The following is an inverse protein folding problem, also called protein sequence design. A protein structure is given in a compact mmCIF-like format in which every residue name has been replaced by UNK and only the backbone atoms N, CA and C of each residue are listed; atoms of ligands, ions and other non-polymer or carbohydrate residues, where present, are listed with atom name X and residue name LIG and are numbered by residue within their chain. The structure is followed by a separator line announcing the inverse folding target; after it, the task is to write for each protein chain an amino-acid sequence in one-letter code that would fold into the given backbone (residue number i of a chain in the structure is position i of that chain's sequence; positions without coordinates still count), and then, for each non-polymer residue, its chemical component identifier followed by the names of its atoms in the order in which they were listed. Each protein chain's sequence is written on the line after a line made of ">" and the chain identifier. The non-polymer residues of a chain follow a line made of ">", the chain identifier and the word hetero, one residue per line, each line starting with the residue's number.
data_IF_339059844840
#
_entry.id   IF_339059844840
#
_cell.length_a   1.000
_cell.length_b   1.000
_cell.length_c   1.000
_cell.angle_alpha   90.00
_cell.angle_beta   90.00
_cell.angle_gamma   90.00
#
_symmetry.space_group_name_H-M   'P 1'
#
loop_
_entity.id
_entity.type
_entity.pdbx_description
1 polymer ?
#
# COMPACT_ATOMS: atom_id res chain seq x y z
N UNK A 1 -5.28 -26.32 -23.14
CA UNK A 1 -6.06 -25.39 -22.59
C UNK A 1 -4.88 -24.77 -22.04
N UNK A 2 -3.95 -26.31 -20.96
CA UNK A 2 -2.68 -25.15 -20.32
C UNK A 2 -1.72 -24.75 -20.57
N UNK A 3 -1.39 -25.30 -22.22
CA UNK A 3 -0.27 -24.59 -22.61
C UNK A 3 0.30 -23.41 -23.15
N UNK A 4 -0.79 -22.28 -23.34
CA UNK A 4 -0.41 -21.34 -23.61
C UNK A 4 -0.16 -20.07 -22.27
N UNK A 5 0.08 -20.77 -21.17
CA UNK A 5 0.00 -19.96 -19.90
C UNK A 5 1.12 -19.81 -19.53
N UNK A 6 1.91 -20.85 -19.85
CA UNK A 6 3.53 -20.68 -19.18
C UNK A 6 4.18 -19.67 -19.61
N UNK A 7 4.27 -19.35 -20.68
CA UNK A 7 4.87 -17.80 -21.16
C UNK A 7 4.56 -16.74 -20.15
N UNK A 8 3.58 -16.31 -19.73
CA UNK A 8 2.68 -15.64 -19.18
C UNK A 8 3.28 -15.72 -17.68
N UNK A 9 2.85 -16.60 -17.29
CA UNK A 9 3.65 -16.33 -15.91
C UNK A 9 4.67 -16.54 -15.26
N UNK A 10 6.11 -16.90 -16.41
CA UNK A 10 7.43 -16.58 -16.71
C UNK A 10 7.71 -15.21 -16.49
N UNK A 11 6.97 -14.27 -17.68
CA UNK A 11 7.01 -12.99 -17.86
C UNK A 11 6.79 -12.84 -16.43
N UNK A 12 5.94 -12.49 -15.97
CA UNK A 12 5.09 -12.33 -14.13
C UNK A 12 6.22 -12.37 -13.62
N UNK A 13 6.61 -13.42 -12.86
CA UNK A 13 7.69 -13.60 -11.98
C UNK A 13 8.90 -12.84 -12.78
N UNK A 14 9.52 -12.76 -13.39
CA UNK A 14 10.76 -12.02 -14.04
C UNK A 14 10.72 -10.75 -13.74
N UNK A 15 9.17 -10.24 -13.94
CA UNK A 15 9.24 -9.05 -13.94
C UNK A 15 8.87 -8.30 -12.44
N UNK A 16 8.37 -9.15 -11.83
CA UNK A 16 8.16 -8.91 -10.30
C UNK A 16 9.78 -9.15 -9.77
N UNK A 17 10.42 -10.48 -9.75
CA UNK A 17 11.48 -10.40 -9.19
C UNK A 17 12.99 -9.07 -9.56
N UNK A 18 12.58 -8.54 -10.66
CA UNK A 18 13.53 -8.00 -10.93
C UNK A 18 12.76 -6.41 -10.71
N UNK A 19 11.79 -6.06 -10.30
CA UNK A 19 11.08 -5.27 -9.29
C UNK A 19 11.93 -5.46 -7.46
N UNK A 20 11.76 -6.29 -7.62
CA UNK A 20 12.37 -6.48 -6.20
C UNK A 20 13.77 -6.76 -5.96
N UNK A 21 14.54 -6.77 -6.61
CA UNK A 21 16.33 -6.31 -6.73
C UNK A 21 16.37 -5.31 -6.82
N UNK A 22 15.85 -4.16 -7.94
CA UNK A 22 15.70 -2.56 -7.75
C UNK A 22 15.38 -1.77 -6.50
N UNK A 23 14.27 -2.71 -5.40
CA UNK A 23 13.78 -1.76 -4.69
C UNK A 23 15.09 -2.32 -3.11
N UNK A 24 15.68 -3.37 -3.55
CA UNK A 24 16.71 -3.88 -2.59
C UNK A 24 17.79 -2.94 -2.62
N UNK A 25 18.49 -2.95 -3.80
CA UNK A 25 19.52 -1.85 -3.98
C UNK A 25 18.90 -0.23 -4.08
N UNK A 26 17.72 0.47 -3.53
CA UNK A 26 17.42 1.16 -3.22
C UNK A 26 17.19 0.99 -1.51
N UNK A 27 17.57 0.31 -0.80
CA UNK A 27 17.05 0.55 0.39
C UNK A 27 15.46 0.24 0.63
N UNK A 28 14.89 -0.30 0.12
CA UNK A 28 12.91 -0.17 0.26
C UNK A 28 13.03 -2.04 0.17
N UNK A 29 13.56 -1.78 1.52
CA UNK A 29 13.43 -3.23 2.42
C UNK A 29 12.19 -3.89 2.46
N UNK A 30 11.22 -3.59 3.11
CA UNK A 30 9.90 -3.46 2.86
C UNK A 30 9.13 -4.22 1.86
N UNK A 31 9.17 -3.60 0.91
CA UNK A 31 8.91 -3.56 -0.61
C UNK A 31 9.60 -4.45 -1.39
N UNK A 32 10.77 -4.60 -0.80
CA UNK A 32 11.41 -5.57 -1.82
C UNK A 32 11.06 -6.84 -1.12
N UNK A 33 10.58 -7.23 0.10
CA UNK A 33 10.67 -8.32 0.74
C UNK A 33 9.53 -9.23 -0.14
N UNK A 34 8.19 -7.98 -0.17
CA UNK A 34 6.91 -8.62 -0.69
C UNK A 34 6.86 -8.75 -2.04
N UNK A 35 7.99 -7.83 -2.87
CA UNK A 35 8.31 -8.61 -4.32
C UNK A 35 9.08 -9.60 -4.65
N UNK A 36 9.51 -9.99 -3.90
CA UNK A 36 10.56 -11.30 -3.50
C UNK A 36 9.48 -12.51 -3.50
N UNK A 37 8.81 -11.98 -2.13
CA UNK A 37 7.97 -13.24 -1.49
C UNK A 37 7.02 -13.69 -3.22
N UNK A 38 6.49 -12.51 -3.41
CA UNK A 38 5.04 -13.12 -4.85
C UNK A 38 6.10 -13.35 -6.00
N UNK A 39 6.86 -12.76 -6.19
CA UNK A 39 7.75 -13.35 -7.26
C UNK A 39 8.52 -15.12 -6.95
N UNK A 40 8.81 -15.37 -5.72
CA UNK A 40 8.95 -17.04 -5.17
C UNK A 40 7.66 -17.59 -6.15
N UNK A 41 6.68 -16.95 -5.23
CA UNK A 41 5.43 -17.72 -5.22
C UNK A 41 5.04 -17.91 -6.81
N UNK A 42 5.29 -16.84 -7.94
CA UNK A 42 4.79 -17.43 -8.83
C UNK A 42 6.26 -17.98 -9.62
N UNK A 43 7.40 -17.96 -9.17
CA UNK A 43 8.40 -19.18 -10.03
C UNK A 43 8.06 -20.43 -9.37
N UNK A 44 7.66 -20.39 -8.16
CA UNK A 44 6.87 -21.97 -7.77
C UNK A 44 5.78 -22.53 -8.32
N UNK A 45 4.73 -21.77 -8.80
CA UNK A 45 3.87 -22.19 -9.82
C UNK A 45 4.59 -22.60 -11.16
N UNK A 46 4.98 -21.91 -11.93
CA UNK A 46 6.03 -22.22 -12.95
C UNK A 46 6.62 -23.54 -12.97
N UNK A 47 7.37 -23.62 -11.74
CA UNK A 47 7.95 -24.81 -11.61
C UNK A 47 7.32 -26.27 -11.17
N UNK A 48 5.97 -25.91 -10.61
CA UNK A 48 4.65 -26.99 -10.91
C UNK A 48 4.44 -27.51 -12.04
N UNK A 49 4.69 -26.71 -13.55
CA UNK A 49 4.31 -27.06 -14.59
C UNK A 49 4.84 -27.56 -15.44
N UNK A 50 6.32 -27.10 -15.77
CA UNK A 50 7.44 -26.94 -16.61
C UNK A 50 7.74 -28.63 -16.34
N UNK A 51 7.61 -29.07 -17.71
CA UNK A 51 7.98 -30.58 -17.67
C UNK A 51 9.72 -30.73 -18.09
N UNK A 52 10.29 -29.67 -18.63
CA UNK A 52 11.90 -29.75 -19.46
C UNK A 52 12.80 -29.87 -17.65
N UNK A 53 13.20 -30.80 -17.77
CA UNK A 53 14.19 -31.30 -16.15
C UNK A 53 15.15 -30.19 -16.17
N UNK A 54 15.55 -29.64 -17.07
CA UNK A 54 17.10 -28.70 -17.49
C UNK A 54 16.76 -27.52 -16.27
N UNK A 55 15.42 -26.74 -16.95
CA UNK A 55 14.54 -25.87 -16.52
C UNK A 55 14.54 -25.83 -15.31
N UNK A 56 13.54 -26.98 -14.29
CA UNK A 56 13.71 -27.08 -13.57
C UNK A 56 14.54 -27.04 -12.72
N UNK A 57 15.79 -27.47 -12.79
CA UNK A 57 17.15 -27.57 -11.78
C UNK A 57 17.31 -25.68 -11.73
N UNK A 58 17.47 -24.96 -12.81
CA UNK A 58 17.71 -23.81 -12.90
C UNK A 58 16.71 -22.99 -12.08
N UNK A 59 15.53 -23.20 -12.01
CA UNK A 59 14.30 -22.75 -11.37
C UNK A 59 14.48 -23.09 -10.04
N UNK A 60 15.18 -24.26 -9.53
CA UNK A 60 15.18 -24.82 -8.45
C UNK A 60 16.24 -23.80 -7.53
N UNK A 61 17.58 -23.32 -8.33
CA UNK A 61 18.80 -22.76 -8.10
C UNK A 61 18.32 -20.96 -7.86
N UNK A 62 17.67 -20.79 -8.60
CA UNK A 62 17.13 -19.22 -8.70
C UNK A 62 15.82 -19.41 -7.13
N UNK A 63 14.99 -20.12 -7.43
CA UNK A 63 14.15 -19.81 -5.89
C UNK A 63 15.04 -20.07 -4.48
N UNK A 64 16.00 -20.76 -4.87
CA UNK A 64 16.68 -20.82 -3.46
C UNK A 64 17.38 -19.70 -3.20
N UNK A 65 18.60 -18.97 -4.02
CA UNK A 65 18.83 -17.67 -4.34
C UNK A 65 18.23 -16.57 -3.69
N UNK A 66 16.80 -16.59 -3.88
CA UNK A 66 15.67 -15.11 -3.66
C UNK A 66 15.72 -16.00 -2.49
N UNK A 67 14.83 -16.84 -2.00
CA UNK A 67 13.95 -17.22 -0.85
C UNK A 67 15.62 -16.53 0.66
N UNK A 68 16.99 -17.46 0.37
CA UNK A 68 17.64 -17.30 1.28
C UNK A 68 18.02 -15.56 1.42
N UNK A 69 17.59 -14.73 0.16
CA UNK A 69 17.92 -13.41 0.43
C UNK A 69 16.22 -12.49 0.63
N UNK A 70 15.60 -13.27 0.56
CA UNK A 70 14.16 -12.57 1.38
C UNK A 70 14.37 -12.96 3.38
N UNK A 71 14.91 -14.30 3.35
CA UNK A 71 14.95 -14.34 4.54
C UNK A 71 16.22 -13.75 5.61
N UNK A 72 17.30 -13.51 5.01
CA UNK A 72 17.73 -12.42 5.23
C UNK A 72 17.51 -11.00 5.20
N UNK A 73 16.70 -10.37 4.39
CA UNK A 73 16.45 -9.07 4.43
C UNK A 73 15.39 -8.81 5.56
N UNK A 74 14.21 -10.42 5.88
CA UNK A 74 13.45 -10.45 6.95
C UNK A 74 13.91 -10.33 8.33
N UNK A 75 14.99 -10.82 8.28
CA UNK A 75 15.74 -10.99 9.82
C UNK A 75 16.45 -9.20 10.05
N UNK A 76 16.68 -8.77 9.19
CA UNK A 76 17.21 -7.85 9.31
C UNK A 76 16.37 -6.68 9.47
N UNK A 77 15.17 -6.43 8.37
CA UNK A 77 13.76 -6.08 9.09
C UNK A 77 13.71 -5.61 10.27
N UNK A 78 13.21 -7.30 11.16
CA UNK A 78 12.76 -7.56 12.05
C UNK A 78 13.79 -7.12 13.18
N UNK A 79 14.93 -6.96 13.20
CA UNK A 79 16.28 -6.54 14.24
C UNK A 79 16.07 -4.76 13.73
N UNK A 80 16.03 -4.11 13.42
CA UNK A 80 15.37 -2.46 12.87
C UNK A 80 14.40 -2.36 13.08
N UNK A 81 13.33 -3.35 13.23
CA UNK A 81 12.31 -2.67 14.19
C UNK A 81 12.01 -3.53 15.62
N UNK A 82 12.76 -4.23 16.01
CA UNK A 82 12.84 -4.42 17.36
C UNK A 82 13.66 -3.69 18.03
N UNK A 83 14.84 -3.18 17.20
CA UNK A 83 15.52 -1.80 17.87
C UNK A 83 14.66 -0.74 17.91
N UNK A 84 13.34 -0.69 17.14
CA UNK A 84 12.70 0.30 16.91
C UNK A 84 13.63 2.11 16.15
N UNK A 85 14.09 1.21 14.96
CA UNK A 85 14.97 2.78 14.28
C UNK A 85 14.17 2.30 12.96
N UNK A 86 13.27 1.88 12.37
CA UNK A 86 12.54 1.55 11.21
C UNK A 86 12.16 3.10 10.67
N UNK A 87 12.94 3.44 9.87
CA UNK A 87 12.57 4.56 8.92
C UNK A 87 13.18 4.52 7.57
N UNK A 88 11.77 4.49 6.93
CA UNK A 88 11.79 4.11 5.31
C UNK A 88 11.30 5.47 5.01
N UNK A 89 11.62 6.14 3.70
CA UNK A 89 11.17 7.51 3.36
C UNK A 89 11.40 7.17 1.62
N UNK A 90 9.68 7.16 1.09
CA UNK A 90 9.52 7.10 -0.45
C UNK A 90 9.74 8.58 -0.85
N UNK A 91 10.38 9.26 -2.05
CA UNK A 91 9.84 10.19 -2.41
C UNK A 91 9.12 10.13 -4.14
N UNK A 92 7.93 10.51 -3.67
CA UNK A 92 7.61 10.33 -5.48
C UNK A 92 8.02 12.09 -5.69
N UNK A 93 8.13 11.50 -6.67
CA UNK A 93 8.84 12.76 -7.61
C UNK A 93 7.00 13.67 -8.41
N UNK A 94 7.33 14.79 -8.77
CA UNK A 94 6.56 15.92 -10.21
C UNK A 94 5.92 14.82 -11.10
N UNK A 95 5.40 14.66 -11.24
CA UNK A 95 4.61 13.74 -12.25
C UNK A 95 4.85 12.36 -12.43
N UNK A 96 5.25 11.66 -11.36
CA UNK A 96 5.28 10.26 -11.44
C UNK A 96 4.07 9.34 -11.31
N UNK A 97 4.30 8.10 -11.66
CA UNK A 97 3.35 7.08 -11.56
C UNK A 97 3.34 5.62 -10.81
N UNK A 98 2.29 5.21 -10.47
CA UNK A 98 2.43 3.36 -9.85
C UNK A 98 2.46 3.85 -8.07
N UNK A 99 1.90 4.88 -7.91
CA UNK A 99 1.87 5.04 -6.73
C UNK A 99 0.31 5.10 -5.97
N UNK A 100 -0.49 3.97 -6.64
CA UNK A 100 -1.76 4.03 -6.03
C UNK A 100 -2.06 3.68 -4.76
N UNK A 101 -2.94 4.20 -3.56
CA UNK A 101 -2.92 3.56 -2.68
C UNK A 101 -2.70 1.85 -2.16
N UNK A 102 -2.93 1.23 -3.00
CA UNK A 102 -2.32 -0.36 -2.81
C UNK A 102 -1.11 -0.13 -3.05
N UNK A 103 -0.43 -0.02 -4.11
CA UNK A 103 1.14 0.09 -4.21
C UNK A 103 1.64 0.35 -3.05
N UNK A 104 1.16 1.33 -2.32
CA UNK A 104 1.58 2.52 -1.65
C UNK A 104 1.79 1.60 0.33
N UNK A 105 0.55 0.79 0.40
CA UNK A 105 -0.02 0.67 1.68
C UNK A 105 0.05 -1.18 1.30
N UNK A 106 -0.03 -1.99 0.36
CA UNK A 106 0.21 -2.98 0.64
C UNK A 106 1.32 -3.71 1.35
N UNK A 107 2.49 -3.15 1.12
CA UNK A 107 3.81 -3.84 1.97
C UNK A 107 3.72 -3.98 3.91
N UNK A 108 2.99 -3.26 3.83
CA UNK A 108 2.60 -3.27 5.53
C UNK A 108 0.87 -3.32 5.86
N UNK A 109 0.45 -4.14 5.12
CA UNK A 109 -0.81 -4.66 5.39
C UNK A 109 -0.87 -5.91 5.49
N UNK A 110 -1.39 -6.48 6.60
CA UNK A 110 -0.90 -8.12 7.13
C UNK A 110 -2.53 -9.03 7.60
N UNK A 111 -2.82 -9.85 7.45
CA UNK A 111 -4.10 -10.90 7.66
C UNK A 111 -4.85 -10.45 9.41
N UNK A 112 -3.66 -9.72 10.00
CA UNK A 112 -4.12 -9.85 11.49
C UNK A 112 -3.87 -7.78 11.43
N UNK A 113 -4.15 -7.08 10.62
CA UNK A 113 -4.87 -6.34 10.62
C UNK A 113 -6.23 -5.89 10.91
N UNK A 114 -6.65 -5.44 12.11
CA UNK A 114 -8.20 -5.40 12.95
C UNK A 114 -8.65 -3.67 12.99
N UNK A 115 -7.68 -2.62 12.79
CA UNK A 115 -8.16 -1.43 12.84
C UNK A 115 -6.91 -0.29 12.57
N UNK A 116 -7.48 0.70 11.89
CA UNK A 116 -6.68 1.45 11.09
C UNK A 116 -7.55 3.06 11.59
N UNK A 117 -6.62 4.02 12.18
CA UNK A 117 -6.08 5.15 12.22
C UNK A 117 -5.97 6.07 10.43
N UNK A 118 -6.77 7.04 10.61
CA UNK A 118 -6.41 8.14 9.50
C UNK A 118 -6.71 9.44 10.01
N UNK A 119 -5.90 10.28 10.08
CA UNK A 119 -5.55 11.46 10.46
C UNK A 119 -4.98 12.38 9.21
N UNK A 120 -5.84 12.69 8.38
CA UNK A 120 -6.31 13.79 7.50
C UNK A 120 -7.09 15.16 7.35
N UNK A 121 -6.21 16.59 7.72
CA UNK A 121 -7.07 17.80 7.86
C UNK A 121 -7.89 18.20 6.13
N UNK A 122 -7.65 17.02 4.96
CA UNK A 122 -8.33 17.76 3.86
C UNK A 122 -9.16 16.58 3.23
N UNK A 123 -9.77 16.05 4.08
CA UNK A 123 -11.46 15.19 3.40
C UNK A 123 -12.06 15.82 3.60
N UNK A 124 -12.82 16.74 2.20
CA UNK A 124 -13.19 17.89 2.49
C UNK A 124 -13.80 17.46 1.08
N UNK A 125 -13.22 18.04 0.24
CA UNK A 125 -13.97 18.17 -1.55
C UNK A 125 -14.14 16.69 -1.90
N UNK A 126 -15.07 16.88 -2.71
CA UNK A 126 -15.71 15.57 -3.50
C UNK A 126 -14.31 14.68 -3.91
N UNK A 127 -13.34 15.16 -4.54
CA UNK A 127 -11.85 14.41 -5.13
C UNK A 127 -11.38 13.76 -3.89
N UNK A 128 -10.96 14.25 -2.68
CA UNK A 128 -10.86 14.01 -1.69
C UNK A 128 -11.32 12.99 -1.09
N UNK A 129 -12.64 13.24 -1.16
CA UNK A 129 -13.69 12.03 -0.15
C UNK A 129 -13.71 10.85 -1.36
N UNK A 130 -13.40 10.85 -2.76
CA UNK A 130 -13.16 9.78 -3.47
C UNK A 130 -11.80 8.96 -3.14
N UNK A 131 -10.36 9.96 -3.12
CA UNK A 131 -9.39 9.61 -2.44
C UNK A 131 -9.58 8.75 -1.06
N UNK A 132 -10.25 9.05 -0.21
CA UNK A 132 -10.71 8.03 1.09
C UNK A 132 -11.43 7.06 0.76
N UNK A 133 -12.54 7.08 -0.14
CA UNK A 133 -13.15 5.86 -0.48
C UNK A 133 -12.07 4.50 -1.11
N UNK A 134 -11.38 5.56 -1.99
CA UNK A 134 -9.89 4.16 -2.54
C UNK A 134 -9.32 3.52 -1.70
N UNK A 135 -9.07 4.47 -0.41
CA UNK A 135 -8.16 3.52 0.42
C UNK A 135 -9.22 2.95 1.56
N UNK A 136 -10.33 2.86 1.71
CA UNK A 136 -11.18 2.22 2.32
C UNK A 136 -11.34 0.76 1.40
N UNK A 137 -11.37 0.99 -0.18
CA UNK A 137 -11.56 -0.10 -0.94
C UNK A 137 -10.37 -1.05 -1.00
N UNK A 138 -9.06 -0.38 -0.93
CA UNK A 138 -7.65 -0.91 -1.06
C UNK A 138 -7.86 -2.03 0.71
N UNK A 139 -8.22 -1.61 1.88
CA UNK A 139 -7.87 -2.62 2.88
C UNK A 139 -9.59 -3.71 2.58
N UNK A 140 -10.35 -3.35 2.16
CA UNK A 140 -10.93 -4.15 1.78
C UNK A 140 -10.78 -5.50 0.28
N UNK A 141 -10.28 -5.00 -0.24
CA UNK A 141 -9.69 -5.98 -0.94
C UNK A 141 -8.40 -6.97 -0.40
N UNK A 142 -7.39 -6.05 0.14
CA UNK A 142 -6.36 -6.82 0.86
C UNK A 142 -6.66 -8.06 1.85
N UNK A 143 -6.14 -9.02 2.13
CA UNK A 143 -6.29 -9.93 2.69
C UNK A 143 -5.92 -10.04 4.12
N UNK A 144 -7.05 -8.99 4.71
CA UNK A 144 -6.70 -8.26 6.08
C UNK A 144 -8.11 -8.00 6.67
N UNK A 145 -8.18 -8.62 8.09
CA UNK A 145 -9.31 -8.70 8.42
C UNK A 145 -9.84 -7.24 9.28
N UNK A 146 -9.74 -6.25 8.39
CA UNK A 146 -10.02 -4.77 8.93
C UNK A 146 -11.50 -4.67 9.66
N UNK A 147 -11.65 -4.22 10.51
CA UNK A 147 -13.18 -4.38 11.40
C UNK A 147 -13.25 -2.49 11.60
N UNK A 148 -12.33 -2.26 12.27
CA UNK A 148 -12.40 -0.54 12.27
C UNK A 148 -11.47 0.50 11.43
N UNK A 149 -12.21 1.50 11.29
CA UNK A 149 -11.68 2.42 10.98
C UNK A 149 -11.73 4.03 11.13
N UNK A 150 -10.99 4.39 12.27
CA UNK A 150 -11.09 6.10 12.53
C UNK A 150 -10.72 6.93 11.94
N UNK A 151 -11.36 7.71 11.55
CA UNK A 151 -11.15 9.24 10.54
C UNK A 151 -11.33 10.22 11.59
N UNK A 152 -10.13 11.16 11.93
CA UNK A 152 -9.95 12.38 12.33
C UNK A 152 -9.55 13.00 11.31
N UNK A 153 -10.88 13.83 10.61
CA UNK A 153 -10.48 14.91 9.31
C UNK A 153 -10.83 16.26 10.14
N UNK A 154 -10.79 17.54 9.39
CA UNK A 154 -11.34 18.77 9.35
C UNK A 154 -12.55 19.05 9.18
N UNK A 155 -13.52 20.18 10.01
CA UNK A 155 -14.75 20.23 9.02
C UNK A 155 -14.16 21.54 7.93
N UNK A 156 -15.40 21.53 6.78
CA UNK A 156 -14.91 22.09 5.80
C UNK A 156 -15.58 23.27 6.27
N UNK A 157 -15.08 24.89 5.97
CA UNK A 157 -16.20 25.80 6.55
C UNK A 157 -17.31 26.30 6.19
N UNK A 158 -17.35 26.21 4.37
CA UNK A 158 -18.44 26.44 3.22
C UNK A 158 -19.57 25.40 3.47
N UNK A 159 -18.91 24.15 2.78
CA UNK A 159 -19.96 22.85 2.80
C UNK A 159 -19.62 21.67 3.70
N UNK A 160 -19.76 22.62 4.83
CA UNK A 160 -19.98 21.00 5.75
C UNK A 160 -21.03 19.99 5.58
N UNK A 161 -21.82 20.49 5.05
CA UNK A 161 -22.40 19.44 4.65
C UNK A 161 -22.65 18.37 3.81
N UNK A 162 -21.61 18.96 3.08
CA UNK A 162 -21.50 17.96 1.83
C UNK A 162 -20.43 16.93 2.07
N UNK A 163 -19.92 17.60 3.07
CA UNK A 163 -18.37 16.71 3.57
C UNK A 163 -19.15 15.82 4.38
N UNK A 164 -20.30 15.97 5.62
CA UNK A 164 -20.71 15.21 5.97
C UNK A 164 -21.95 14.13 5.76
N UNK A 165 -22.92 14.59 4.82
CA UNK A 165 -23.61 13.68 4.37
C UNK A 165 -22.66 12.79 3.44
N UNK A 166 -21.25 12.93 2.97
CA UNK A 166 -20.76 12.11 1.88
C UNK A 166 -20.06 11.08 2.61
N UNK A 167 -19.81 11.48 3.99
CA UNK A 167 -18.76 10.87 4.74
C UNK A 167 -19.43 9.61 5.61
N UNK A 168 -20.99 10.26 6.33
CA UNK A 168 -22.31 9.13 6.25
C UNK A 168 -22.22 8.05 5.19
N UNK A 169 -22.32 8.66 4.25
CA UNK A 169 -22.60 7.35 2.99
C UNK A 169 -21.56 6.38 2.88
N UNK A 170 -19.98 6.91 2.99
CA UNK A 170 -19.27 5.88 3.21
C UNK A 170 -19.50 5.13 4.23
N UNK A 171 -19.72 5.65 5.85
CA UNK A 171 -19.79 5.05 6.92
C UNK A 171 -20.75 3.80 6.49
N UNK A 172 -22.10 3.93 6.16
CA UNK A 172 -23.49 3.08 5.85
C UNK A 172 -22.52 2.29 4.52
N UNK A 173 -22.40 2.58 3.87
CA UNK A 173 -21.69 1.71 2.76
C UNK A 173 -20.43 0.11 3.44
N UNK A 174 -19.82 1.31 4.56
CA UNK A 174 -18.51 0.15 4.67
C UNK A 174 -18.69 -0.53 6.10
N UNK A 175 -20.75 -0.36 6.54
CA UNK A 175 -21.39 -0.97 7.58
C UNK A 175 -21.84 -2.32 7.01
N UNK A 176 -22.42 -2.63 5.68
CA UNK A 176 -22.65 -2.90 4.87
C UNK A 176 -21.26 -4.18 4.95
N UNK A 177 -20.33 -3.57 5.01
CA UNK A 177 -19.51 -5.08 4.78
C UNK A 177 -18.71 -5.08 6.02
N UNK A 178 -19.79 -5.37 7.09
CA UNK A 178 -19.22 -5.43 8.20
C UNK A 178 -17.68 -4.33 8.86
N UNK A 179 -17.84 -3.18 8.70
CA UNK A 179 -16.54 -2.98 9.08
C UNK A 179 -17.16 -1.28 9.65
N UNK A 180 -16.92 -0.88 10.95
CA UNK A 180 -17.27 0.33 11.64
C UNK A 180 -16.35 1.60 11.14
N UNK A 181 -16.82 2.78 10.69
CA UNK A 181 -16.12 3.46 10.65
C UNK A 181 -16.63 5.19 11.37
N UNK A 182 -15.46 5.11 12.34
CA UNK A 182 -15.62 6.15 13.08
C UNK A 182 -14.90 7.47 12.85
N UNK A 183 -16.07 8.79 13.00
CA UNK A 183 -15.68 9.95 12.09
C UNK A 183 -15.45 11.03 13.08
N UNK A 184 -14.47 11.64 13.24
CA UNK A 184 -14.39 13.31 14.47
C UNK A 184 -13.82 14.40 13.77
N UNK A 185 -14.15 15.37 14.03
CA UNK A 185 -13.66 16.69 13.76
C UNK A 185 -12.94 17.16 14.21
N UNK A 186 -11.71 17.94 14.03
CA UNK A 186 -10.92 18.76 14.45
C UNK A 186 -10.70 19.98 13.75
N UNK A 187 -10.48 20.61 14.17
CA UNK A 187 -9.59 22.15 13.63
C UNK A 187 -8.63 22.48 13.64
N UNK A 188 -8.08 21.53 14.94
CA UNK A 188 -6.83 21.90 15.41
C UNK A 188 -5.27 21.16 14.47
N UNK A 189 -6.17 19.70 13.58
CA UNK A 189 -5.52 18.94 13.40
C UNK A 189 -4.03 19.57 11.81
N UNK A 190 -3.69 19.14 12.25
CA UNK A 190 -2.37 19.83 10.77
C UNK A 190 -1.70 18.10 10.20
N UNK A 191 -1.03 17.26 11.38
CA UNK A 191 -0.51 15.73 11.03
C UNK A 191 -1.25 15.19 9.82
N UNK A 192 -0.92 14.11 9.12
CA UNK A 192 -0.89 13.60 8.18
C UNK A 192 -0.59 12.04 8.07
N UNK A 193 -1.68 11.18 8.98
CA UNK A 193 -1.22 10.21 9.20
C UNK A 193 -1.91 9.11 8.92
N UNK A 194 -1.05 7.92 8.59
CA UNK A 194 -2.28 6.51 8.91
C UNK A 194 -1.13 5.77 9.50
N UNK A 195 -2.39 5.40 10.62
CA UNK A 195 -1.39 4.16 11.38
C UNK A 195 -2.42 2.77 10.95
N UNK A 196 -1.62 1.61 11.72
CA UNK A 196 -2.11 0.47 11.49
C UNK A 196 -2.31 0.02 13.02
N UNK A 197 -2.70 -0.97 13.42
CA UNK A 197 -2.52 -1.74 14.85
C UNK A 197 -1.88 -2.40 14.66
N UNK A 198 -0.79 -3.20 14.26
CA UNK A 198 0.60 -4.17 13.45
C UNK A 198 1.47 -3.15 13.78
N UNK A 199 1.51 -1.65 14.14
CA UNK A 199 2.64 -0.89 14.83
C UNK A 199 2.98 0.16 13.93
N UNK A 200 2.77 0.11 12.44
CA UNK A 200 3.24 0.74 10.99
C UNK A 200 2.64 2.04 11.12
N UNK A 201 3.26 3.50 11.08
CA UNK A 201 3.43 4.59 10.96
C UNK A 201 3.47 4.84 9.42
N UNK A 202 2.39 5.93 8.50
CA UNK A 202 2.68 5.82 7.62
C UNK A 202 2.42 7.73 7.23
N UNK A 203 3.44 8.79 7.28
CA UNK A 203 3.18 9.99 7.33
C UNK A 203 3.14 10.89 5.78
N UNK A 204 2.84 11.23 4.86
CA UNK A 204 2.21 11.45 3.74
C UNK A 204 2.20 13.16 4.06
N UNK A 205 3.26 13.57 3.19
CA UNK A 205 3.57 15.13 2.60
C UNK A 205 2.17 15.79 2.42
N UNK A 206 1.58 15.44 1.76
CA UNK A 206 -0.04 15.64 1.31
C UNK A 206 -1.16 15.28 1.81
N UNK A 207 -0.74 14.17 2.49
CA UNK A 207 -2.20 13.40 3.11
C UNK A 207 -2.55 12.53 2.21
N UNK A 208 -3.86 12.13 1.92
CA UNK A 208 -4.27 11.44 0.97
C UNK A 208 -4.18 11.84 -0.77
N UNK A 209 -4.67 13.29 -0.41
CA UNK A 209 -4.44 14.06 -1.82
C UNK A 209 -3.03 14.11 -2.57
N UNK A 210 -2.42 13.53 -2.82
CA UNK A 210 -1.47 13.74 -4.03
C UNK A 210 -1.59 13.42 -4.84
N UNK A 211 -2.48 13.36 -5.92
CA UNK A 211 -2.70 12.82 -6.73
C UNK A 211 -3.09 13.83 -7.52
N UNK A 212 -2.77 14.54 -8.90
CA UNK A 212 -2.81 15.27 -9.86
C UNK A 212 -4.31 15.14 -10.42
N UNK A 213 -5.16 16.21 -10.77
CA UNK A 213 -5.86 16.05 -11.71
C UNK A 213 -6.20 15.07 -13.15
N UNK A 214 -6.81 14.47 -13.22
CA UNK A 214 -7.17 13.53 -15.06
C UNK A 214 -6.68 14.45 -15.66
N UNK A 215 -5.56 14.86 -16.95
CA UNK A 215 -5.56 15.27 -18.32
C UNK A 215 -6.99 15.40 -19.48
N UNK A 216 -7.93 14.57 -18.77
CA UNK A 216 -9.43 14.82 -19.73
C UNK A 216 -10.10 13.84 -18.63
N UNK A 217 -11.59 13.60 -19.35
CA UNK A 217 -12.73 12.77 -19.09
C UNK A 217 -12.14 11.40 -19.16
N UNK A 218 -11.86 11.06 -20.53
CA UNK A 218 -11.66 9.47 -20.88
C UNK A 218 -9.68 9.58 -21.29
N UNK A 219 -9.03 10.28 -20.07
CA UNK A 219 -7.56 10.07 -20.16
C UNK A 219 -7.21 8.74 -19.57
N UNK A 220 -6.30 7.84 -20.00
CA UNK A 220 -5.45 6.67 -18.99
C UNK A 220 -5.02 7.60 -18.04
N UNK A 221 -5.27 6.25 -16.73
CA UNK A 221 -5.24 6.93 -15.57
C UNK A 221 -6.59 7.65 -14.55
N UNK A 222 -7.80 7.82 -15.45
CA UNK A 222 -8.70 7.99 -14.93
C UNK A 222 -9.44 7.01 -13.51
N UNK A 223 -9.17 5.74 -14.08
CA UNK A 223 -9.78 4.92 -12.81
C UNK A 223 -8.31 4.83 -12.09
N UNK A 224 -7.78 4.24 -12.71
CA UNK A 224 -6.55 3.39 -12.23
C UNK A 224 -5.81 4.00 -11.88
N UNK A 225 -5.67 4.57 -10.59
CA UNK A 225 -4.94 5.53 -9.93
C UNK A 225 -2.74 5.13 -9.88
N UNK A 226 -2.79 3.76 -10.52
CA UNK A 226 -1.38 3.61 -10.44
C UNK A 226 -0.90 4.01 -12.23
N UNK A 227 -1.76 4.25 -12.85
CA UNK A 227 -1.76 5.05 -14.14
C UNK A 227 -2.06 7.11 -14.34
N UNK A 228 -2.16 7.27 -12.70
CA UNK A 228 -2.40 8.47 -12.85
C UNK A 228 -1.11 9.15 -11.87
N UNK A 229 -0.57 10.75 -12.78
CA UNK A 229 0.03 10.95 -12.05
C UNK A 229 0.32 11.89 -10.71
N UNK A 230 1.02 12.08 -10.44
CA UNK A 230 1.41 12.42 -8.62
C UNK A 230 1.38 13.66 -8.56
N UNK A 231 1.45 14.71 -7.72
CA UNK A 231 2.13 15.25 -7.52
C UNK A 231 3.61 15.48 -6.85
N UNK A 232 4.45 16.44 -6.49
CA UNK A 232 5.82 16.19 -5.72
C UNK A 232 5.32 15.60 -4.27
N UNK A 233 5.88 14.84 -3.24
CA UNK A 233 5.62 14.77 -2.14
C UNK A 233 6.73 13.69 -1.07
N UNK A 234 6.61 13.62 -0.15
CA UNK A 234 7.23 12.62 0.50
C UNK A 234 6.37 11.88 1.12
N UNK A 235 6.46 10.53 1.83
CA UNK A 235 6.00 9.31 2.60
C UNK A 235 7.05 8.64 3.29
N UNK A 236 6.98 8.90 4.23
CA UNK A 236 7.57 8.78 5.90
C UNK A 236 6.73 7.37 6.33
N UNK A 237 8.00 6.16 6.26
CA UNK A 237 7.20 5.33 7.47
C UNK A 237 7.77 4.54 8.11
N UNK A 238 7.03 4.37 9.17
CA UNK A 238 7.91 4.18 10.97
C UNK A 238 7.17 2.98 11.16
N UNK A 239 7.71 2.28 12.69
CA UNK A 239 6.85 1.56 13.65
C UNK A 239 7.34 1.88 14.68
N UNK A 240 6.55 1.42 15.54
CA UNK A 240 5.91 1.81 16.50
C UNK A 240 6.36 1.45 17.90
N UNK A 241 7.28 0.61 17.45
CA UNK A 241 8.44 0.66 18.68
C UNK A 241 9.41 1.88 19.13
N UNK A 242 9.54 2.95 17.66
CA UNK A 242 10.00 3.76 17.66
C UNK A 242 8.89 4.67 18.32
N UNK A 243 8.31 4.66 19.05
CA UNK A 243 7.20 5.89 18.99
C UNK A 243 7.26 5.68 20.69
N UNK A 244 8.22 5.84 21.20
CA UNK A 244 8.48 6.79 22.92
C UNK A 244 7.09 7.31 22.96
N UNK A 245 6.22 7.13 23.63
CA UNK A 245 5.15 7.42 24.11
C UNK A 245 5.77 8.88 25.15
N UNK A 246 6.21 9.93 24.67
CA UNK A 246 6.48 11.15 25.73
C UNK A 246 5.60 11.63 26.19
#
# INVERSE_FOLDING_TARGET
>A
MAQNCLPGMETSAVSVLKRAVELDQSSRFQESLVCYQEGIQLLLDVLKVVKDESKKVHYREKIKGYMDRAEQMKVHLNKVKEEGKYHEQIKISDSATGFSYETLFKPYIREGLTEVWVEDPYIRHVHQLYNFLRFCEMLLKAQCNVKKINLLTSQDEVSSYQQESALAEIRQSLQSEDICLDIKYSSTIHDREVRFDNGWIIKIGRGLDYFKKPKGRFSIGYCDYDLRECHETTVDVFHTKHTKKT
#
